data_IF_622790832333
#
_entry.id   IF_622790832333
#
_cell.length_a   1.000
_cell.length_b   1.000
_cell.length_c   1.000
_cell.angle_alpha   90.00
_cell.angle_beta   90.00
_cell.angle_gamma   90.00
#
_symmetry.space_group_name_H-M   'P 1'
#
loop_
_entity.id
_entity.type
_entity.pdbx_description
1 polymer ?
#
# COMPACT_ATOMS: atom_id res chain seq x y z
N UNK A 1 33.23 4.80 39.45
CA UNK A 1 32.62 4.96 37.86
C UNK A 1 33.86 4.56 37.05
N UNK A 2 33.19 3.42 35.76
CA UNK A 2 34.19 3.86 35.03
C UNK A 2 34.13 4.87 33.91
N UNK A 3 35.58 4.85 33.49
CA UNK A 3 35.55 6.50 32.54
C UNK A 3 36.59 5.78 31.75
N UNK A 4 36.63 6.69 30.54
CA UNK A 4 37.72 6.34 29.33
C UNK A 4 39.05 6.64 30.05
N UNK A 5 39.94 6.06 29.97
CA UNK A 5 41.07 6.68 30.53
C UNK A 5 41.75 7.47 29.55
N UNK A 6 41.47 7.61 28.33
CA UNK A 6 42.41 8.53 27.41
C UNK A 6 40.95 9.28 26.10
N UNK A 7 41.51 9.95 25.65
CA UNK A 7 40.66 10.49 24.71
C UNK A 7 40.91 9.45 23.31
N UNK A 8 40.31 9.12 21.88
CA UNK A 8 40.23 8.53 21.15
C UNK A 8 40.85 9.27 19.74
N UNK A 9 41.92 9.46 19.22
CA UNK A 9 41.88 9.94 18.00
C UNK A 9 41.53 10.32 16.90
N UNK A 10 41.62 11.21 15.73
CA UNK A 10 40.54 10.90 14.75
C UNK A 10 40.93 9.60 13.87
N UNK A 11 42.39 9.39 13.79
CA UNK A 11 42.44 8.46 13.23
C UNK A 11 41.83 7.04 13.03
N UNK A 12 42.09 6.40 14.90
CA UNK A 12 41.53 5.43 15.33
C UNK A 12 39.34 5.91 15.11
N UNK A 13 39.18 6.60 15.72
CA UNK A 13 37.93 6.52 15.46
C UNK A 13 37.30 6.92 13.90
N UNK A 14 38.59 7.37 12.65
CA UNK A 14 38.38 7.13 11.16
C UNK A 14 37.91 5.25 11.03
N UNK A 15 39.42 5.05 11.04
CA UNK A 15 39.05 3.45 11.18
C UNK A 15 37.87 2.64 11.93
N UNK A 16 37.28 3.13 12.80
CA UNK A 16 36.15 2.41 13.19
C UNK A 16 35.08 2.40 12.83
N UNK A 17 35.00 3.88 12.28
CA UNK A 17 33.63 3.91 11.85
C UNK A 17 33.39 3.95 10.34
N UNK A 18 34.58 4.22 9.61
CA UNK A 18 34.66 3.97 8.10
C UNK A 18 35.29 2.50 7.26
N UNK A 19 35.01 1.12 8.22
CA UNK A 19 35.48 0.00 8.08
C UNK A 19 33.95 -0.74 7.54
N UNK A 20 34.57 -1.38 6.24
CA UNK A 20 33.09 -1.66 5.51
C UNK A 20 32.32 -2.59 5.94
N UNK A 21 32.32 -2.97 7.03
CA UNK A 21 31.00 -3.87 7.98
C UNK A 21 30.34 -2.76 8.19
N UNK A 22 30.27 -1.60 9.12
CA UNK A 22 29.81 -0.35 9.25
C UNK A 22 29.30 0.45 8.46
N UNK A 23 29.55 -0.16 7.08
CA UNK A 23 29.16 0.58 5.64
C UNK A 23 27.49 0.23 5.37
N UNK A 24 26.85 0.91 4.69
CA UNK A 24 25.59 -0.08 4.15
C UNK A 24 25.93 -0.47 2.64
N UNK A 25 25.37 -1.58 2.97
CA UNK A 25 25.52 -2.10 1.98
C UNK A 25 24.79 -1.85 0.52
N UNK A 26 25.10 -2.24 -0.74
CA UNK A 26 24.48 -1.99 -1.94
C UNK A 26 23.42 -2.79 -1.82
N UNK A 27 21.99 -2.20 -2.35
CA UNK A 27 20.90 -3.23 -2.74
C UNK A 27 20.90 -3.88 -4.49
N UNK A 28 21.01 -5.19 -4.94
CA UNK A 28 20.95 -5.20 -6.04
C UNK A 28 19.54 -5.57 -6.51
N UNK A 29 18.35 -5.62 -5.48
CA UNK A 29 16.96 -5.95 -5.91
C UNK A 29 16.10 -5.33 -6.42
N UNK A 30 16.41 -4.24 -6.83
CA UNK A 30 15.80 -3.53 -7.39
C UNK A 30 15.38 -3.33 -8.90
N UNK A 31 14.56 -3.35 -9.40
CA UNK A 31 13.68 -3.11 -10.73
C UNK A 31 13.07 -2.80 -10.95
N UNK A 32 12.25 -2.51 -12.38
CA UNK A 32 11.23 -1.56 -12.88
C UNK A 32 9.90 -1.88 -12.65
N UNK A 33 8.88 -1.50 -11.98
CA UNK A 33 7.67 -1.88 -12.40
C UNK A 33 6.86 -2.16 -13.71
N UNK A 34 6.47 -3.03 -13.96
CA UNK A 34 5.68 -3.52 -15.61
C UNK A 34 4.54 -2.74 -15.59
N UNK A 35 3.75 -2.06 -14.40
CA UNK A 35 2.28 -1.55 -14.88
C UNK A 35 2.58 0.14 -15.04
N UNK A 36 3.64 0.62 -14.12
CA UNK A 36 3.97 2.20 -13.96
C UNK A 36 5.03 2.24 -14.27
N UNK A 37 6.04 2.19 -14.31
CA UNK A 37 7.82 2.28 -14.80
C UNK A 37 8.55 2.69 -13.59
N UNK A 38 7.87 2.82 -12.24
CA UNK A 38 8.52 2.78 -11.21
C UNK A 38 9.23 1.94 -10.41
N UNK A 39 10.06 2.29 -9.83
CA UNK A 39 11.37 1.13 -9.15
C UNK A 39 10.33 0.52 -8.12
N UNK A 40 10.39 -0.77 -7.80
CA UNK A 40 10.02 -1.70 -7.04
C UNK A 40 11.19 -2.64 -6.62
N UNK A 41 10.93 -3.40 -5.06
CA UNK A 41 12.24 -4.09 -5.18
C UNK A 41 11.21 -5.86 -5.62
N UNK A 42 11.83 -6.63 -5.86
CA UNK A 42 11.42 -8.32 -6.68
C UNK A 42 10.64 -8.83 -5.62
N UNK A 43 10.65 -8.61 -4.35
CA UNK A 43 9.74 -9.28 -3.36
C UNK A 43 8.84 -8.71 -2.51
N UNK A 44 8.73 -7.34 -3.06
CA UNK A 44 7.53 -6.08 -2.40
C UNK A 44 6.78 -5.80 -3.60
N UNK A 45 5.65 -5.58 -3.34
CA UNK A 45 4.46 -4.65 -4.21
C UNK A 45 5.11 -3.57 -4.46
N UNK A 46 4.78 -2.91 -5.89
CA UNK A 46 5.08 -1.38 -6.16
C UNK A 46 4.61 -0.32 -5.02
N UNK A 47 5.19 0.64 -4.32
CA UNK A 47 4.52 1.29 -3.66
C UNK A 47 3.42 2.62 -4.72
N UNK A 48 3.97 2.65 -5.70
CA UNK A 48 2.56 3.47 -6.24
C UNK A 48 1.94 2.81 -6.90
N UNK A 49 1.46 1.29 -6.98
CA UNK A 49 0.68 0.79 -7.44
C UNK A 49 -0.11 0.33 -6.44
N UNK A 50 0.36 0.22 -4.77
CA UNK A 50 -0.65 -0.63 -4.16
C UNK A 50 -1.07 0.90 -3.43
N UNK A 51 -0.85 2.46 -3.39
CA UNK A 51 -0.92 3.44 -2.81
C UNK A 51 -2.14 4.24 -3.48
N UNK A 52 -2.62 3.38 -4.99
CA UNK A 52 -3.76 4.00 -5.91
C UNK A 52 -5.07 2.77 -5.35
N UNK A 53 -4.61 1.26 -5.48
CA UNK A 53 -5.35 0.64 -4.36
C UNK A 53 -5.98 1.13 -3.26
N UNK A 54 -5.29 1.74 -2.49
CA UNK A 54 -4.87 2.03 -0.97
C UNK A 54 -6.02 3.06 -1.40
N UNK A 55 -6.51 4.13 -1.76
CA UNK A 55 -6.75 5.40 -2.48
C UNK A 55 -8.38 5.07 -2.25
N UNK A 56 -8.29 3.84 -3.28
CA UNK A 56 -9.98 3.54 -3.81
C UNK A 56 -10.56 2.78 -3.13
N UNK A 57 -9.86 1.80 -2.15
CA UNK A 57 -10.70 1.24 -1.40
C UNK A 57 -10.53 1.91 0.38
N UNK A 58 -10.16 2.94 0.15
CA UNK A 58 -10.65 3.92 1.27
C UNK A 58 -11.72 4.68 1.03
N UNK A 59 -11.89 5.14 -0.37
CA UNK A 59 -13.25 5.35 -0.49
C UNK A 59 -14.67 4.56 -0.49
N UNK A 60 -14.03 3.79 -1.04
CA UNK A 60 -15.20 2.49 -0.95
C UNK A 60 -15.71 2.26 0.35
N UNK A 61 -14.76 2.36 1.62
CA UNK A 61 -15.11 2.09 3.34
C UNK A 61 -15.66 3.22 3.93
N UNK A 62 -15.15 4.44 3.40
CA UNK A 62 -16.14 5.86 3.33
C UNK A 62 -17.35 5.60 2.86
N UNK A 63 -17.67 5.20 1.78
CA UNK A 63 -19.70 5.07 1.13
C UNK A 63 -19.98 3.62 2.02
N UNK A 64 -19.32 2.56 2.32
CA UNK A 64 -19.83 1.50 3.14
C UNK A 64 -20.03 2.25 4.78
N UNK A 65 -19.45 3.08 5.28
CA UNK A 65 -19.68 3.70 6.40
C UNK A 65 -20.72 4.58 6.26
N UNK A 66 -21.01 5.65 5.25
CA UNK A 66 -21.92 6.24 5.16
C UNK A 66 -23.23 5.54 5.14
N UNK A 67 -23.42 4.18 4.42
CA UNK A 67 -24.74 3.87 4.47
C UNK A 67 -25.10 2.87 5.53
N UNK A 68 -24.09 2.18 5.93
CA UNK A 68 -24.18 1.55 7.57
C UNK A 68 -24.67 2.88 8.55
N UNK A 69 -24.00 4.12 8.75
CA UNK A 69 -24.66 4.73 9.30
C UNK A 69 -24.39 4.68 10.82
N UNK A 70 -23.37 4.15 11.48
CA UNK A 70 -23.12 3.94 12.63
C UNK A 70 -21.86 2.56 13.09
N UNK A 71 -21.79 2.47 14.16
CA UNK A 71 -20.63 1.07 14.29
C UNK A 71 -21.67 -0.33 14.90
N UNK A 72 -21.23 -1.28 14.71
CA UNK A 72 -21.78 -2.33 14.76
C UNK A 72 -23.33 -3.00 14.04
N UNK A 73 -23.13 -2.47 12.76
CA UNK A 73 -24.30 -2.70 11.32
C UNK A 73 -23.57 -3.59 10.42
N UNK A 74 -23.08 -4.19 10.58
CA UNK A 74 -22.74 -4.92 9.17
C UNK A 74 -23.90 -5.95 8.98
N UNK A 75 -23.42 -6.34 7.81
CA UNK A 75 -24.76 -6.59 6.91
C UNK A 75 -24.13 -8.09 6.63
N UNK A 76 -25.44 -9.14 6.68
CA UNK A 76 -25.16 -10.17 6.33
C UNK A 76 -25.16 -10.67 4.95
N UNK A 77 -25.19 -9.70 4.02
CA UNK A 77 -25.13 -9.80 2.33
C UNK A 77 -23.93 -9.72 2.01
N UNK A 78 -23.56 -10.32 1.21
CA UNK A 78 -22.06 -9.51 0.29
C UNK A 78 -22.28 -8.14 -0.49
N UNK A 79 -21.03 -7.89 -0.79
CA UNK A 79 -21.27 -6.42 -1.38
C UNK A 79 -20.59 -6.40 -2.44
N UNK A 80 -21.07 -5.54 -3.12
CA UNK A 80 -20.89 -5.31 -4.69
C UNK A 80 -20.53 -3.92 -5.25
N UNK A 81 -18.88 -3.24 -5.76
CA UNK A 81 -18.92 -2.39 -6.20
C UNK A 81 -18.92 -2.16 -7.47
N UNK A 82 -20.25 -0.98 -8.02
CA UNK A 82 -20.57 -0.75 -9.01
C UNK A 82 -20.07 0.71 -9.61
N UNK A 83 -19.43 1.15 -10.34
CA UNK A 83 -19.05 2.52 -10.94
C UNK A 83 -20.25 3.05 -11.53
N UNK A 84 -19.90 4.30 -12.22
CA UNK A 84 -20.95 5.38 -13.12
C UNK A 84 -21.74 4.72 -14.54
N UNK A 85 -22.13 4.72 -14.25
CA UNK A 85 -23.04 4.01 -15.72
C UNK A 85 -23.33 2.14 -15.79
N UNK A 86 -22.51 1.99 -14.91
CA UNK A 86 -22.66 0.29 -14.79
C UNK A 86 -23.88 -0.59 -14.30
N UNK A 87 -24.77 -1.65 -14.96
CA UNK A 87 -25.88 -1.96 -14.35
C UNK A 87 -25.20 -3.40 -13.45
N UNK A 88 -26.29 -3.67 -12.45
CA UNK A 88 -26.43 -4.66 -11.29
C UNK A 88 -26.17 -6.21 -12.77
N UNK A 89 -25.15 -7.00 -12.24
CA UNK A 89 -25.56 -8.30 -12.93
C UNK A 89 -26.91 -9.10 -12.84
N UNK A 90 -27.28 -9.88 -13.11
CA UNK A 90 -28.19 -10.61 -12.53
C UNK A 90 -27.61 -11.62 -11.83
N UNK A 91 -26.14 -12.23 -11.28
CA UNK A 91 -25.94 -12.65 -10.45
C UNK A 91 -25.53 -12.31 -9.24
N UNK A 92 -25.52 -10.82 -9.07
CA UNK A 92 -25.52 -9.72 -8.14
C UNK A 92 -26.75 -9.16 -7.36
N UNK A 93 -27.79 -9.86 -7.98
CA UNK A 93 -29.35 -9.99 -7.31
C UNK A 93 -29.16 -10.00 -6.00
N UNK A 94 -29.60 -9.47 -4.71
CA UNK A 94 -29.48 -9.35 -3.87
C UNK A 94 -28.41 -8.97 -3.02
N UNK A 95 -27.15 -9.01 -3.51
CA UNK A 95 -25.89 -7.93 -2.55
C UNK A 95 -26.44 -6.43 -2.46
N UNK A 96 -25.33 -6.47 -1.78
CA UNK A 96 -25.51 -4.43 -1.29
C UNK A 96 -24.70 -3.80 -1.90
N UNK A 97 -25.11 -3.17 -2.73
CA UNK A 97 -24.51 -2.17 -3.99
C UNK A 97 -23.45 -1.23 -3.56
N UNK A 98 -22.33 -0.75 -3.54
CA UNK A 98 -21.52 0.24 -3.37
C UNK A 98 -21.88 1.38 -4.38
N UNK A 99 -21.92 2.89 -4.53
CA UNK A 99 -21.89 3.11 -5.73
C UNK A 99 -20.91 4.15 -5.70
N UNK A 100 -20.15 4.21 -6.63
CA UNK A 100 -18.91 4.82 -6.81
C UNK A 100 -18.90 5.80 -8.05
N UNK A 101 -18.95 7.49 -7.61
CA UNK A 101 -19.22 8.46 -8.91
C UNK A 101 -18.22 8.82 -9.47
N UNK A 102 -17.40 7.69 -9.92
CA UNK A 102 -16.08 7.57 -10.76
C UNK A 102 -16.28 6.83 -12.37
N UNK A 103 -15.68 6.67 -12.83
CA UNK A 103 -15.51 5.57 -13.58
C UNK A 103 -14.60 4.78 -13.50
N UNK A 104 -14.86 3.12 -14.13
CA UNK A 104 -13.72 1.82 -13.35
C UNK A 104 -12.70 1.99 -13.85
N UNK A 105 -11.80 2.07 -12.88
CA UNK A 105 -10.06 1.97 -13.12
C UNK A 105 -10.07 0.65 -14.25
N UNK A 106 -9.37 1.01 -14.79
CA UNK A 106 -8.70 -0.38 -16.15
C UNK A 106 -8.54 -1.40 -15.27
N UNK A 107 -7.76 -1.39 -14.02
CA UNK A 107 -7.19 -2.52 -13.09
C UNK A 107 -8.01 -3.01 -12.39
N UNK A 108 -9.30 -2.32 -11.86
CA UNK A 108 -10.22 -2.54 -11.39
C UNK A 108 -11.10 -3.78 -12.32
N UNK A 109 -11.25 -5.50 -12.55
CA UNK A 109 -12.11 -6.15 -13.60
C UNK A 109 -13.21 -6.33 -12.64
N UNK A 110 -14.58 -6.31 -13.27
CA UNK A 110 -15.79 -6.98 -12.60
C UNK A 110 -15.57 -8.67 -12.89
N UNK A 111 -15.83 -9.22 -11.47
CA UNK A 111 -15.66 -10.70 -11.48
C UNK A 111 -17.18 -10.78 -11.13
#
# INVERSE_FOLDING_TARGET
MAAPKNRRSIEVNRCRRRNPHKLIKVKNNIDVCPECGHLKQKHVLCGYCYEKVCKETAEIRRQIGKQEGGPFKAPNVETMVLYSGETASERDQGKRIIERDRKRPSWFTQN
#
